data_IF_995109396518
#
_entry.id   IF_995109396518
#
_cell.length_a   1.000
_cell.length_b   1.000
_cell.length_c   1.000
_cell.angle_alpha   90.00
_cell.angle_beta   90.00
_cell.angle_gamma   90.00
#
_symmetry.space_group_name_H-M   'P 1'
#
loop_
_entity.id
_entity.type
_entity.pdbx_description
1 polymer ?
#
# COMPACT_ATOMS: atom_id res chain seq x y z
N UNK A 1 -8.38 -60.76 -26.19
CA UNK A 1 -9.95 -61.17 -25.32
C UNK A 1 -9.17 -61.13 -23.68
N UNK A 2 -8.36 -61.81 -23.68
CA UNK A 2 -7.94 -61.84 -22.02
C UNK A 2 -7.33 -60.34 -21.25
N UNK A 3 -6.57 -59.93 -22.10
CA UNK A 3 -6.15 -58.43 -21.99
C UNK A 3 -6.78 -57.24 -22.17
N UNK A 4 -8.21 -57.36 -22.67
CA UNK A 4 -9.20 -56.50 -22.79
C UNK A 4 -9.81 -56.50 -21.34
N UNK A 5 -10.55 -57.74 -20.78
CA UNK A 5 -10.78 -57.62 -19.61
C UNK A 5 -10.12 -57.25 -18.35
N UNK A 6 -8.54 -57.60 -18.79
CA UNK A 6 -7.85 -56.87 -17.51
C UNK A 6 -7.59 -55.35 -17.44
N UNK A 7 -7.68 -54.73 -18.70
CA UNK A 7 -7.89 -53.54 -18.72
C UNK A 7 -8.99 -53.07 -18.31
N UNK A 8 -10.65 -53.42 -18.67
CA UNK A 8 -11.51 -52.99 -18.14
C UNK A 8 -11.51 -52.80 -16.86
N UNK A 9 -11.09 -54.53 -16.05
CA UNK A 9 -11.01 -54.59 -15.12
C UNK A 9 -10.03 -53.40 -14.01
N UNK A 10 -8.77 -53.16 -14.25
CA UNK A 10 -8.11 -52.28 -13.76
C UNK A 10 -8.50 -50.83 -14.01
N UNK A 11 -8.78 -50.04 -15.00
CA UNK A 11 -10.06 -49.08 -15.67
C UNK A 11 -10.67 -48.86 -14.14
N UNK A 12 -11.64 -49.67 -13.92
CA UNK A 12 -12.91 -49.58 -13.08
C UNK A 12 -12.41 -49.83 -11.86
N UNK A 13 -11.34 -50.73 -11.27
CA UNK A 13 -11.04 -50.35 -9.82
C UNK A 13 -9.92 -49.10 -10.07
N UNK A 14 -9.65 -48.30 -10.91
CA UNK A 14 -8.84 -46.58 -10.25
C UNK A 14 -9.97 -45.85 -10.42
N UNK A 15 -10.96 -45.80 -11.13
CA UNK A 15 -12.41 -45.24 -11.42
C UNK A 15 -13.07 -45.17 -9.77
N UNK A 16 -13.07 -46.22 -9.41
CA UNK A 16 -13.83 -46.44 -8.03
C UNK A 16 -13.35 -45.99 -7.00
N UNK A 17 -11.75 -46.49 -6.78
CA UNK A 17 -10.98 -45.39 -6.10
C UNK A 17 -10.74 -43.66 -5.75
N UNK A 18 -11.50 -43.42 -7.35
CA UNK A 18 -11.74 -41.80 -7.25
C UNK A 18 -13.12 -41.51 -6.48
N UNK A 19 -13.79 -42.11 -6.82
CA UNK A 19 -15.23 -41.64 -6.13
C UNK A 19 -15.36 -41.44 -4.36
N UNK A 20 -14.45 -41.98 -3.88
CA UNK A 20 -14.80 -41.93 -2.35
C UNK A 20 -13.51 -40.30 -2.32
N UNK A 21 -12.64 -40.37 -2.88
CA UNK A 21 -11.81 -39.26 -3.22
C UNK A 21 -12.49 -37.62 -3.16
N UNK A 22 -13.30 -37.87 -4.86
CA UNK A 22 -14.61 -36.99 -4.61
C UNK A 22 -15.27 -36.34 -3.70
N UNK A 23 -16.24 -37.39 -3.04
CA UNK A 23 -16.87 -37.87 -1.99
C UNK A 23 -16.34 -36.55 -1.18
N UNK A 24 -15.18 -37.51 -0.67
CA UNK A 24 -14.43 -36.93 0.56
C UNK A 24 -13.54 -35.52 0.58
N UNK A 25 -13.79 -35.13 -0.85
CA UNK A 25 -12.85 -33.48 -1.31
C UNK A 25 -13.64 -32.78 -0.20
N UNK A 26 -15.06 -32.68 -0.17
CA UNK A 26 -16.15 -31.08 0.84
C UNK A 26 -14.99 -31.36 2.46
N UNK A 27 -15.26 -32.58 2.67
CA UNK A 27 -14.76 -32.77 3.99
C UNK A 27 -13.23 -32.82 4.31
N UNK A 28 -12.46 -33.32 3.15
CA UNK A 28 -10.77 -32.81 3.35
C UNK A 28 -10.26 -31.35 3.84
N UNK A 29 -11.53 -30.44 2.54
CA UNK A 29 -11.26 -29.30 2.56
C UNK A 29 -11.70 -28.63 3.23
N UNK A 30 -12.49 -29.10 4.11
CA UNK A 30 -12.75 -28.43 5.66
C UNK A 30 -11.69 -28.79 6.53
N UNK A 31 -11.04 -29.56 6.44
CA UNK A 31 -9.82 -30.00 7.38
C UNK A 31 -8.76 -28.92 7.23
N UNK A 32 -8.87 -28.74 5.44
CA UNK A 32 -7.61 -28.25 5.33
C UNK A 32 -7.61 -26.62 5.05
N UNK A 33 -8.66 -26.21 6.04
CA UNK A 33 -9.13 -25.22 6.50
C UNK A 33 -8.79 -25.13 8.11
N UNK A 34 -7.50 -24.87 8.01
CA UNK A 34 -6.97 -24.78 9.29
C UNK A 34 -7.60 -23.54 9.75
N UNK A 35 -7.93 -23.68 10.82
CA UNK A 35 -8.65 -22.05 11.63
C UNK A 35 -7.43 -21.16 12.01
N UNK A 36 -7.26 -20.35 10.89
CA UNK A 36 -6.65 -19.29 11.14
C UNK A 36 -7.80 -18.51 11.92
N UNK A 37 -7.46 -17.58 12.68
CA UNK A 37 -8.50 -16.82 13.68
C UNK A 37 -8.52 -15.05 13.24
N UNK A 38 -9.65 -15.40 12.15
CA UNK A 38 -10.05 -13.90 11.27
C UNK A 38 -9.94 -12.86 12.67
N UNK A 39 -10.00 -13.10 14.09
CA UNK A 39 -9.99 -11.30 14.95
C UNK A 39 -8.46 -11.19 15.06
N UNK A 40 -7.98 -12.42 15.07
CA UNK A 40 -6.10 -12.06 15.75
C UNK A 40 -5.29 -11.85 14.36
N UNK A 41 -6.24 -12.43 12.88
CA UNK A 41 -5.65 -11.39 11.64
C UNK A 41 -6.07 -9.55 11.52
N UNK A 42 -7.23 -9.54 12.21
CA UNK A 42 -7.69 -8.18 12.15
C UNK A 42 -6.55 -7.54 13.34
N UNK A 43 -6.58 -7.68 14.22
CA UNK A 43 -6.12 -7.20 15.55
C UNK A 43 -4.62 -7.49 15.10
N UNK A 44 -3.92 -7.96 13.98
CA UNK A 44 -2.46 -7.49 13.91
C UNK A 44 -2.27 -6.62 12.86
N UNK A 45 -3.34 -6.50 11.82
CA UNK A 45 -3.75 -5.78 11.07
C UNK A 45 -3.89 -4.43 11.49
N UNK A 46 -4.52 -4.27 12.17
CA UNK A 46 -5.00 -2.96 13.04
C UNK A 46 -3.51 -2.54 13.70
N UNK A 47 -3.28 -3.18 14.09
CA UNK A 47 -1.74 -2.83 14.81
C UNK A 47 -0.81 -2.51 14.07
N UNK A 48 -0.46 -3.08 13.04
CA UNK A 48 0.23 -2.75 11.96
C UNK A 48 0.08 -1.71 11.43
N UNK A 49 -1.09 -1.19 10.72
CA UNK A 49 -1.64 -0.02 10.33
C UNK A 49 -1.59 1.30 10.96
N UNK A 50 -1.38 1.34 12.30
CA UNK A 50 -1.49 2.38 13.36
C UNK A 50 -0.15 2.54 13.62
N UNK A 51 0.56 1.62 13.68
CA UNK A 51 2.52 1.86 13.50
C UNK A 51 3.05 2.83 12.79
N UNK A 52 2.39 1.79 11.02
CA UNK A 52 3.19 2.20 10.41
C UNK A 52 2.40 3.70 9.35
N UNK A 53 1.29 3.70 9.46
CA UNK A 53 0.28 4.58 8.66
C UNK A 53 -0.38 5.44 9.36
N UNK A 54 0.08 6.16 10.67
CA UNK A 54 -0.35 6.95 11.72
C UNK A 54 -1.88 8.05 11.27
N UNK A 55 -1.67 8.57 9.55
CA UNK A 55 -2.32 9.61 9.52
C UNK A 55 -3.37 9.20 8.68
N UNK A 56 -3.43 7.97 9.10
CA UNK A 56 -4.78 7.47 7.88
C UNK A 56 -5.88 6.37 8.93
N UNK A 57 -7.06 6.40 9.02
CA UNK A 57 -7.86 5.85 9.95
C UNK A 57 -8.72 5.00 8.91
N UNK A 58 -8.29 3.69 9.42
CA UNK A 58 -8.73 2.58 8.77
C UNK A 58 -10.05 2.54 9.64
N UNK A 59 -10.76 1.86 8.23
CA UNK A 59 -12.13 1.66 8.70
C UNK A 59 -11.97 -0.24 8.53
N UNK A 60 -13.09 -1.15 9.32
CA UNK A 60 -12.85 -2.49 9.39
C UNK A 60 -14.75 -2.80 9.13
N UNK A 61 -15.20 -1.91 9.11
CA UNK A 61 -16.76 -2.17 8.65
C UNK A 61 -16.76 -3.90 7.72
N UNK A 62 -16.41 -3.60 6.70
CA UNK A 62 -16.30 -4.46 6.15
C UNK A 62 -16.62 -6.01 6.38
N UNK A 63 -15.91 -6.05 7.54
CA UNK A 63 -15.90 -7.77 8.59
C UNK A 63 -17.30 -7.95 8.43
N UNK A 64 -18.22 -7.05 8.77
CA UNK A 64 -19.55 -7.58 8.91
C UNK A 64 -20.47 -7.90 7.77
N UNK A 65 -19.91 -6.99 6.39
CA UNK A 65 -20.28 -7.48 5.57
C UNK A 65 -20.27 -9.37 5.09
N UNK A 66 -19.16 -9.48 5.43
CA UNK A 66 -18.32 -11.07 4.65
C UNK A 66 -19.41 -12.45 5.25
N UNK A 67 -19.89 -12.67 3.87
CA UNK A 67 -20.18 -13.86 3.92
C UNK A 67 -19.97 -15.23 5.03
N UNK A 68 -20.71 -15.67 5.96
CA UNK A 68 -19.74 -16.89 6.81
C UNK A 68 -19.20 -18.10 5.89
N UNK A 69 -20.38 -18.62 4.76
CA UNK A 69 -19.74 -19.17 3.77
C UNK A 69 -18.22 -19.07 3.28
N UNK A 70 -17.78 -17.78 2.81
CA UNK A 70 -16.20 -17.91 2.33
C UNK A 70 -15.13 -18.35 3.28
N UNK A 71 -14.29 -19.08 2.13
CA UNK A 71 -12.74 -19.30 2.83
C UNK A 71 -12.41 -18.04 3.75
N UNK A 72 -11.67 -18.38 4.56
CA UNK A 72 -10.77 -17.71 5.85
C UNK A 72 -9.93 -16.86 4.39
N UNK A 73 -9.14 -17.44 3.49
CA UNK A 73 -8.36 -16.53 2.56
C UNK A 73 -8.98 -15.78 1.88
N UNK A 74 -9.83 -15.98 1.33
CA UNK A 74 -10.99 -14.80 0.39
C UNK A 74 -11.77 -13.46 1.54
N UNK A 75 -12.12 -13.99 2.68
CA UNK A 75 -11.94 -13.39 3.92
C UNK A 75 -10.86 -12.11 4.12
N UNK A 76 -9.61 -12.51 4.01
CA UNK A 76 -8.69 -11.79 4.41
C UNK A 76 -8.35 -10.52 3.15
N UNK A 77 -8.55 -11.22 2.17
CA UNK A 77 -8.18 -10.60 0.60
C UNK A 77 -8.87 -9.79 0.56
N UNK A 78 -10.03 -9.56 0.92
CA UNK A 78 -11.62 -8.76 0.81
C UNK A 78 -11.31 -7.72 1.83
N UNK A 79 -10.50 -8.05 2.82
CA UNK A 79 -10.16 -7.34 3.92
C UNK A 79 -8.99 -5.67 3.30
N UNK A 80 -8.13 -6.78 2.85
CA UNK A 80 -6.99 -5.68 2.52
C UNK A 80 -7.25 -5.36 1.35
N UNK A 81 -8.36 -5.66 -0.18
CA UNK A 81 -8.46 -4.69 -0.81
C UNK A 81 -9.27 -3.45 -0.59
N UNK A 82 -10.28 -3.85 0.71
CA UNK A 82 -10.59 -2.24 0.80
C UNK A 82 -10.09 -1.63 1.71
N UNK A 83 -9.18 -1.85 2.45
CA UNK A 83 -7.83 -1.24 3.42
C UNK A 83 -6.72 -0.32 1.95
N UNK A 84 -6.82 -1.34 1.31
CA UNK A 84 -6.28 -0.57 0.02
C UNK A 84 -6.97 0.67 -0.90
N UNK A 85 -8.06 0.22 -0.71
CA UNK A 85 -8.90 1.16 -1.46
C UNK A 85 -8.87 2.75 -0.27
N UNK A 86 -8.92 2.32 0.65
CA UNK A 86 -9.01 3.79 1.51
C UNK A 86 -7.53 4.23 1.87
N UNK A 87 -6.45 3.09 1.68
CA UNK A 87 -5.33 4.21 1.49
C UNK A 87 -4.99 5.17 0.24
N UNK A 88 -6.05 4.59 -0.85
CA UNK A 88 -5.66 5.21 -1.99
C UNK A 88 -6.57 6.29 -2.53
N UNK A 89 -7.94 6.24 -1.44
CA UNK A 89 -9.41 7.16 -2.14
C UNK A 89 -8.82 8.42 -0.61
N UNK A 90 -7.64 8.30 0.55
CA UNK A 90 -7.57 8.95 1.65
C UNK A 90 -7.31 10.46 0.96
N UNK A 91 -8.09 11.40 1.18
CA UNK A 91 -8.35 12.62 0.63
C UNK A 91 -7.54 13.61 1.49
N UNK A 92 -6.08 13.79 0.25
CA UNK A 92 -5.02 14.69 1.06
C UNK A 92 -4.77 15.97 -0.19
N UNK A 93 -4.92 17.02 0.33
CA UNK A 93 -4.46 17.91 -0.75
C UNK A 93 -2.77 18.54 -0.19
N UNK A 94 -2.46 18.98 -1.30
CA UNK A 94 -1.18 19.75 -1.01
C UNK A 94 -0.80 21.00 -0.81
N UNK A 95 -0.91 21.20 0.49
CA UNK A 95 -0.44 22.47 1.07
C UNK A 95 0.66 22.82 1.42
N UNK A 96 1.02 24.17 1.57
CA UNK A 96 2.64 24.99 1.92
C UNK A 96 2.38 23.99 3.75
N UNK A 97 3.44 24.36 4.32
CA UNK A 97 4.44 23.10 5.05
C UNK A 97 5.09 24.43 6.00
N UNK A 98 5.11 23.94 7.33
CA UNK A 98 5.98 24.93 7.80
C UNK A 98 6.93 25.55 7.45
N UNK A 99 7.77 26.49 8.21
CA UNK A 99 8.80 26.79 7.80
C UNK A 99 9.82 26.53 8.32
N UNK A 100 11.13 26.17 7.95
CA UNK A 100 12.47 26.26 8.84
C UNK A 100 13.11 27.65 9.10
N UNK A 101 14.00 26.97 10.54
CA UNK A 101 14.62 28.40 11.09
C UNK A 101 15.92 28.85 10.76
N UNK A 102 15.56 29.78 10.46
CA UNK A 102 16.95 30.80 9.50
C UNK A 102 18.32 30.73 9.45
N UNK A 103 18.58 29.78 10.89
CA UNK A 103 20.00 29.32 11.56
C UNK A 103 20.38 27.62 10.13
N UNK A 104 19.53 27.27 10.10
CA UNK A 104 19.26 25.81 9.18
C UNK A 104 19.17 26.42 7.65
N UNK A 105 19.16 27.59 7.03
CA UNK A 105 19.19 27.66 5.87
C UNK A 105 20.72 28.40 5.38
N UNK A 106 21.17 27.64 4.07
CA UNK A 106 22.00 28.13 3.46
C UNK A 106 22.33 29.38 3.22
N UNK A 107 23.83 29.83 2.50
CA UNK A 107 23.90 31.36 2.09
C UNK A 107 23.20 31.29 0.78
N UNK A 108 23.08 30.87 -0.21
CA UNK A 108 22.31 31.13 -1.63
C UNK A 108 21.11 30.48 -1.53
N UNK A 109 20.47 29.98 -0.57
CA UNK A 109 18.96 29.48 -0.31
C UNK A 109 17.76 30.65 -0.65
N UNK A 110 18.30 32.19 -0.59
CA UNK A 110 16.76 32.69 -1.03
C UNK A 110 17.01 33.21 -2.45
N UNK A 111 18.67 33.48 -3.04
CA UNK A 111 18.51 33.78 -4.40
C UNK A 111 17.96 32.22 -5.52
N UNK A 112 18.10 31.29 -4.78
CA UNK A 112 17.31 29.66 -5.84
C UNK A 112 16.18 29.47 -5.11
N UNK A 113 15.60 30.32 -4.26
CA UNK A 113 14.35 29.93 -3.69
C UNK A 113 13.18 30.60 -5.01
N UNK A 114 13.81 32.03 -6.10
CA UNK A 114 13.04 32.42 -6.83
C UNK A 114 12.75 31.54 -7.99
N UNK A 115 11.96 31.69 -8.62
CA UNK A 115 11.18 31.24 -10.27
C UNK A 115 12.21 31.84 -11.12
N UNK A 116 13.61 31.62 -11.41
CA UNK A 116 13.97 31.59 -13.19
C UNK A 116 13.25 30.85 -14.26
N UNK A 117 13.30 31.99 -15.59
CA UNK A 117 11.83 31.87 -16.56
C UNK A 117 12.34 30.30 -17.11
N UNK A 118 13.37 29.42 -16.58
CA UNK A 118 13.47 28.19 -17.20
C UNK A 118 12.65 27.02 -16.42
N UNK A 119 11.70 27.40 -15.28
CA UNK A 119 11.07 26.74 -14.63
C UNK A 119 11.67 25.46 -14.24
N UNK A 120 13.39 25.50 -13.77
CA UNK A 120 14.59 24.27 -13.85
C UNK A 120 14.32 24.21 -12.47
N UNK A 121 14.53 22.83 -11.74
CA UNK A 121 14.61 22.84 -10.28
C UNK A 121 16.28 23.25 -9.55
N UNK A 122 16.23 24.07 -8.96
CA UNK A 122 17.48 24.66 -8.75
C UNK A 122 18.49 23.77 -8.08
N UNK A 123 19.72 24.20 -8.02
CA UNK A 123 21.17 23.37 -8.24
C UNK A 123 20.63 22.93 -6.71
N UNK A 124 20.51 23.96 -6.04
CA UNK A 124 20.18 22.75 -4.39
C UNK A 124 19.04 22.08 -3.96
N UNK A 125 17.91 21.65 -4.55
CA UNK A 125 17.32 20.61 -4.66
C UNK A 125 17.41 19.88 -3.87
N UNK A 126 18.56 18.66 -4.08
CA UNK A 126 19.01 17.76 -3.19
C UNK A 126 19.11 18.42 -1.72
N UNK A 127 19.38 19.48 -1.48
CA UNK A 127 19.71 19.99 0.09
C UNK A 127 18.47 20.20 0.51
N UNK A 128 17.53 20.90 -0.55
CA UNK A 128 15.93 21.20 -0.22
C UNK A 128 15.38 19.86 0.59
N UNK A 129 15.34 19.30 -0.16
CA UNK A 129 14.59 17.25 -0.07
C UNK A 129 14.69 17.09 1.15
N UNK A 130 16.60 17.45 1.54
CA UNK A 130 17.21 16.72 2.86
C UNK A 130 16.44 17.98 4.18
N UNK A 131 16.29 18.86 3.74
CA UNK A 131 15.63 20.06 5.12
C UNK A 131 14.30 19.48 4.93
N UNK A 132 13.62 19.52 4.18
CA UNK A 132 12.07 19.48 4.23
C UNK A 132 11.93 17.62 4.65
N UNK A 133 12.99 16.79 4.57
CA UNK A 133 12.56 15.74 5.18
C UNK A 133 13.35 15.35 6.44
N UNK A 134 14.12 16.16 6.88
CA UNK A 134 14.49 16.49 8.23
C UNK A 134 13.10 17.20 8.69
N UNK A 135 12.62 18.13 8.25
CA UNK A 135 11.60 19.40 9.17
C UNK A 135 10.06 18.22 9.12
N UNK A 136 9.98 16.77 8.60
CA UNK A 136 9.33 15.92 9.13
C UNK A 136 9.20 14.89 9.71
N UNK A 137 10.83 14.76 9.95
CA UNK A 137 11.01 13.93 10.85
C UNK A 137 11.56 12.92 10.14
N UNK A 138 11.61 12.93 8.71
CA UNK A 138 11.11 11.58 7.72
C UNK A 138 10.14 10.64 7.72
N UNK A 139 8.93 11.29 8.07
CA UNK A 139 7.47 11.10 7.73
C UNK A 139 6.99 11.80 6.45
N UNK A 140 6.38 10.70 6.14
CA UNK A 140 5.66 11.04 4.61
C UNK A 140 4.51 11.91 5.17
N UNK A 141 4.32 12.76 4.85
CA UNK A 141 3.30 14.23 4.94
C UNK A 141 1.78 13.65 4.49
N UNK A 142 1.88 12.38 3.78
CA UNK A 142 -0.05 12.52 3.62
C UNK A 142 -0.37 11.12 4.39
N UNK A 143 0.55 10.10 4.63
CA UNK A 143 0.35 8.88 5.47
C UNK A 143 1.05 8.58 6.75
N UNK A 144 2.31 9.40 7.26
CA UNK A 144 2.78 9.48 8.49
C UNK A 144 4.06 8.21 8.46
N UNK A 145 3.96 7.55 7.22
CA UNK A 145 5.02 6.15 6.79
C UNK A 145 6.41 6.90 7.26
N UNK A 146 7.21 6.18 8.30
CA UNK A 146 8.69 7.14 8.46
C UNK A 146 9.23 6.40 6.82
N UNK A 147 9.89 6.88 6.34
CA UNK A 147 10.85 7.03 5.09
C UNK A 147 12.21 7.28 5.21
N UNK A 148 13.28 7.01 4.37
CA UNK A 148 14.55 6.77 4.13
C UNK A 148 14.70 8.08 3.29
N UNK A 149 15.40 8.70 3.49
CA UNK A 149 16.05 10.26 2.36
C UNK A 149 16.02 9.62 0.79
N UNK A 150 16.49 8.35 0.46
CA UNK A 150 16.70 7.92 -0.92
C UNK A 150 15.21 7.81 -1.54
N UNK A 151 14.14 7.19 -0.43
CA UNK A 151 13.07 6.35 -0.98
C UNK A 151 12.15 7.82 -0.75
N UNK A 152 11.90 9.03 -0.39
CA UNK A 152 12.04 9.88 -0.14
C UNK A 152 11.29 10.56 -1.17
N UNK A 153 9.70 11.26 -1.54
CA UNK A 153 10.08 12.09 -3.06
C UNK A 153 9.70 13.58 -2.22
N UNK A 154 10.11 14.84 -3.00
CA UNK A 154 9.94 15.74 -2.66
C UNK A 154 8.51 16.27 -3.79
N UNK A 155 8.04 17.11 -3.62
CA UNK A 155 6.79 17.54 -4.09
C UNK A 155 6.89 18.89 -3.94
N UNK A 156 6.05 19.79 -5.08
CA UNK A 156 5.74 20.95 -4.78
C UNK A 156 4.24 20.89 -4.65
N UNK A 157 4.51 21.88 -2.99
CA UNK A 157 2.72 21.99 -2.73
C UNK A 157 1.86 22.95 -4.07
N UNK A 158 2.59 23.80 -3.76
CA UNK A 158 1.89 24.71 -5.53
C UNK A 158 2.78 25.23 -6.55
N UNK A 159 2.44 24.45 -7.48
CA UNK A 159 3.37 24.49 -8.67
C UNK A 159 3.35 25.51 -9.38
N UNK A 160 4.71 26.02 -10.01
CA UNK A 160 5.54 26.97 -10.97
C UNK A 160 4.33 27.69 -11.39
N UNK A 161 3.49 27.14 -12.55
CA UNK A 161 2.91 27.81 -12.90
C UNK A 161 1.27 28.60 -11.93
N UNK A 162 1.53 28.28 -11.07
CA UNK A 162 0.52 28.76 -10.09
C UNK A 162 0.92 30.13 -9.43
N UNK A 163 2.96 30.24 -9.09
CA UNK A 163 3.32 31.21 -8.53
C UNK A 163 3.90 30.70 -7.17
N UNK A 164 4.00 29.24 -7.55
CA UNK A 164 5.08 28.63 -6.26
C UNK A 164 6.79 28.76 -6.62
N UNK A 165 6.90 28.86 -5.89
CA UNK A 165 8.59 29.32 -5.52
C UNK A 165 9.40 27.60 -5.09
N UNK A 166 10.20 27.82 -4.86
CA UNK A 166 11.35 26.66 -4.14
C UNK A 166 11.58 26.77 -2.71
N UNK A 167 11.03 27.26 -2.41
CA UNK A 167 11.08 27.78 -0.52
C UNK A 167 10.41 26.63 -0.13
N UNK A 168 11.67 26.09 1.27
CA UNK A 168 11.21 25.10 1.95
C UNK A 168 9.38 24.63 2.36
N UNK A 169 9.08 25.60 2.57
CA UNK A 169 7.19 25.59 3.07
C UNK A 169 6.53 24.65 1.89
N UNK A 170 7.29 25.10 0.66
CA UNK A 170 6.44 24.85 -0.73
C UNK A 170 7.04 23.55 -1.03
N UNK A 171 7.89 22.58 -0.20
CA UNK A 171 8.75 21.07 -0.30
C UNK A 171 7.72 20.17 0.37
N UNK A 172 7.09 19.40 0.12
CA UNK A 172 6.22 18.64 0.33
C UNK A 172 7.22 16.87 0.57
N UNK A 173 7.04 16.32 1.40
CA UNK A 173 8.00 15.01 1.69
C UNK A 173 6.95 13.71 1.77
N UNK A 174 6.73 13.02 0.60
CA UNK A 174 6.02 11.99 0.54
C UNK A 174 6.82 10.67 0.17
N UNK A 175 5.80 9.64 0.91
CA UNK A 175 6.37 8.34 0.68
C UNK A 175 6.39 7.68 -0.72
N UNK A 176 7.04 6.95 -1.62
CA UNK A 176 7.01 6.34 -3.04
C UNK A 176 5.54 6.09 -3.35
N UNK A 177 4.54 5.37 -2.23
CA UNK A 177 3.34 4.83 -2.57
C UNK A 177 2.25 6.15 -3.14
N UNK A 178 2.86 7.11 -1.77
CA UNK A 178 1.71 8.20 -1.47
C UNK A 178 2.05 9.35 -2.70
N UNK A 179 3.57 9.61 -3.46
CA UNK A 179 4.12 9.94 -4.48
C UNK A 179 3.23 9.66 -5.68
N UNK A 180 3.43 8.05 -5.94
CA UNK A 180 2.41 7.55 -6.72
C UNK A 180 0.98 7.67 -6.78
N UNK A 181 0.36 7.91 -5.64
CA UNK A 181 -1.09 8.00 -5.94
C UNK A 181 -1.35 9.42 -6.25
N UNK A 182 -0.74 10.84 -5.79
CA UNK A 182 -0.94 11.99 -6.26
C UNK A 182 -0.28 12.51 -7.82
N UNK A 183 0.19 11.61 -8.07
CA UNK A 183 0.55 11.90 -9.23
C UNK A 183 -0.56 10.85 -10.84
N UNK A 184 -0.90 9.96 -10.35
CA UNK A 184 -1.92 9.01 -11.05
C UNK A 184 -3.09 9.69 -11.46
N UNK A 185 -3.43 9.04 -12.46
CA UNK A 185 -4.66 9.24 -13.33
C UNK A 185 -5.53 8.53 -13.56
N UNK A 186 -4.98 7.62 -12.93
CA UNK A 186 -6.31 6.36 -12.77
C UNK A 186 -5.58 5.58 -11.25
N UNK A 187 -6.26 6.02 -10.20
CA UNK A 187 -6.30 5.28 -8.82
C UNK A 187 -6.31 3.81 -8.64
N UNK A 188 -7.48 3.51 -9.79
CA UNK A 188 -7.38 1.72 -9.31
C UNK A 188 -6.63 0.74 -10.62
N UNK A 189 -5.60 1.56 -11.01
CA UNK A 189 -4.69 0.49 -11.50
C UNK A 189 -3.45 0.72 -10.90
N UNK A 190 -2.96 2.55 -10.01
CA UNK A 190 -1.87 2.66 -9.39
C UNK A 190 -2.58 1.85 -8.13
N UNK A 191 -3.51 1.40 -7.49
CA UNK A 191 -3.81 0.13 -6.29
C UNK A 191 -2.70 -0.87 -6.49
N UNK A 192 -3.13 -1.24 -7.40
CA UNK A 192 -2.37 -2.72 -7.66
C UNK A 192 -0.72 -2.96 -7.82
N UNK A 193 -0.41 -1.69 -8.02
CA UNK A 193 1.28 -1.83 -8.00
C UNK A 193 1.72 -1.44 -6.62
N UNK A 194 1.49 -0.77 -5.46
CA UNK A 194 1.63 -0.16 -4.49
C UNK A 194 2.07 -0.88 -3.83
N UNK A 195 3.39 -0.97 -2.78
CA UNK A 195 3.89 -1.60 -1.50
C UNK A 195 3.48 -2.04 -0.94
N UNK A 196 1.84 -0.62 -0.40
CA UNK A 196 1.39 -1.04 0.37
C UNK A 196 1.02 -1.92 0.27
N UNK A 197 -0.33 -2.43 -0.91
CA UNK A 197 -0.79 -3.52 -1.34
C UNK A 197 0.02 -4.66 -0.98
N UNK A 198 1.03 -4.84 -1.57
CA UNK A 198 1.80 -6.05 -1.69
C UNK A 198 1.84 -6.29 -0.13
N UNK A 199 2.56 -5.65 0.18
CA UNK A 199 3.29 -5.79 2.18
C UNK A 199 1.62 -6.48 2.93
N UNK A 200 0.51 -5.85 2.65
CA UNK A 200 -0.52 -6.54 3.41
C UNK A 200 -0.95 -7.98 2.40
N UNK A 201 -0.44 -8.21 1.68
CA UNK A 201 -1.07 -9.73 0.66
C UNK A 201 0.21 -10.72 1.19
N UNK A 202 1.18 -10.03 1.65
CA UNK A 202 2.29 -11.21 2.49
C UNK A 202 1.65 -11.32 3.66
N UNK A 203 0.78 -10.59 4.50
CA UNK A 203 0.13 -11.05 5.60
C UNK A 203 -0.95 -11.92 5.47
N UNK A 204 -1.23 -12.60 4.44
CA UNK A 204 -2.48 -13.40 4.28
C UNK A 204 -2.15 -15.17 4.58
N UNK A 205 -2.68 -15.44 5.60
CA UNK A 205 -2.08 -16.79 5.86
C UNK A 205 -2.55 -17.94 5.00
N UNK A 206 -1.79 -18.73 4.66
CA UNK A 206 -2.03 -20.55 3.92
C UNK A 206 -2.36 -21.20 5.10
#
# INVERSE_FOLDING_TARGET
>A
MFLDFKFVFFGSLVTLSLIPLYIYRKEIYKRFSKKGNLKVFIKDLKAYLTYNYPKINFNFDIVEKLDEKDLLKTKQILIIEDLARQFVYFEYELSTQKGVPKEKLWSSYDQNSTLHKDNKFPIDWPQRKEAAWNREEGNCNRCGTKTKLVDANALLAKQMKNGGGFNLENVVILCNDCARIIKSQNLEKTKKDLNFLDKLMKKVSY
#
